data_IF_360220638090
#
_entry.id   IF_360220638090
#
_cell.length_a   1.000
_cell.length_b   1.000
_cell.length_c   1.000
_cell.angle_alpha   90.00
_cell.angle_beta   90.00
_cell.angle_gamma   90.00
#
_symmetry.space_group_name_H-M   'P 1'
#
loop_
_entity.id
_entity.type
_entity.pdbx_description
1 polymer ?
#
# COMPACT_ATOMS: atom_id res chain seq x y z
N UNK A 1 -36.62 -24.93 -53.62
CA UNK A 1 -35.64 -25.17 -52.55
C UNK A 1 -34.24 -24.89 -52.23
N UNK A 2 -35.06 -23.78 -52.01
CA UNK A 2 -33.44 -22.88 -51.14
C UNK A 2 -33.46 -22.80 -49.88
N UNK A 3 -32.23 -23.42 -49.60
CA UNK A 3 -31.30 -23.98 -48.35
C UNK A 3 -30.86 -22.39 -47.90
N UNK A 4 -31.25 -21.97 -46.62
CA UNK A 4 -30.88 -20.81 -45.74
C UNK A 4 -29.64 -21.61 -44.83
N UNK A 5 -28.30 -20.87 -45.07
CA UNK A 5 -27.25 -21.32 -44.47
C UNK A 5 -27.24 -19.93 -43.29
N UNK A 6 -27.70 -20.68 -42.42
CA UNK A 6 -27.82 -19.57 -40.93
C UNK A 6 -25.72 -19.83 -40.53
N UNK A 7 -25.53 -18.06 -40.73
CA UNK A 7 -24.42 -17.89 -40.11
C UNK A 7 -24.44 -17.56 -38.82
N UNK A 8 -22.97 -18.64 -38.49
CA UNK A 8 -23.07 -18.61 -36.91
C UNK A 8 -22.36 -17.17 -36.66
N UNK A 9 -22.86 -16.93 -35.84
CA UNK A 9 -22.39 -15.74 -35.56
C UNK A 9 -20.92 -15.67 -34.33
N UNK A 10 -19.68 -15.38 -34.97
CA UNK A 10 -18.75 -15.13 -34.46
C UNK A 10 -18.93 -14.43 -33.54
N UNK A 11 -18.47 -14.80 -31.94
CA UNK A 11 -18.38 -14.15 -31.64
C UNK A 11 -16.93 -13.84 -30.93
N UNK A 12 -16.78 -12.75 -31.06
CA UNK A 12 -15.40 -11.92 -30.52
C UNK A 12 -14.72 -11.91 -29.86
N UNK A 13 -13.81 -12.58 -29.45
CA UNK A 13 -13.20 -13.13 -28.54
C UNK A 13 -11.40 -11.37 -28.71
N UNK A 14 -12.44 -10.58 -28.38
CA UNK A 14 -11.27 -9.38 -27.92
C UNK A 14 -10.10 -9.90 -27.49
N UNK A 15 -9.08 -9.91 -28.24
CA UNK A 15 -7.98 -10.29 -27.37
C UNK A 15 -7.31 -8.39 -26.90
N UNK A 16 -7.27 -8.60 -25.29
CA UNK A 16 -6.84 -8.00 -24.66
C UNK A 16 -5.22 -7.91 -25.21
N UNK A 17 -5.02 -6.69 -25.67
CA UNK A 17 -3.30 -6.60 -26.01
C UNK A 17 -2.67 -6.86 -24.29
N UNK A 18 -1.01 -7.89 -24.70
CA UNK A 18 -0.32 -8.10 -23.76
C UNK A 18 -0.28 -7.87 -22.76
N UNK A 19 -0.51 -6.23 -22.80
CA UNK A 19 -0.08 -5.26 -20.95
C UNK A 19 -1.71 -5.11 -20.60
N UNK A 20 -2.93 -5.34 -20.94
CA UNK A 20 -3.96 -5.62 -20.60
C UNK A 20 -4.04 -6.95 -19.74
N UNK A 21 -3.55 -7.82 -20.73
CA UNK A 21 -3.35 -9.13 -20.09
C UNK A 21 -2.63 -9.28 -18.71
N UNK A 22 -1.43 -8.81 -18.77
CA UNK A 22 -0.28 -8.41 -17.66
C UNK A 22 -1.75 -7.85 -16.46
N UNK A 23 -1.84 -6.52 -16.63
CA UNK A 23 -2.59 -5.85 -15.50
C UNK A 23 -3.87 -6.74 -14.92
N UNK A 24 -4.67 -7.94 -15.72
CA UNK A 24 -5.56 -7.86 -15.10
C UNK A 24 -5.49 -9.46 -14.60
N UNK A 25 -4.33 -9.75 -14.73
CA UNK A 25 -3.74 -11.07 -13.79
C UNK A 25 -2.93 -10.60 -12.39
N UNK A 26 -2.42 -9.72 -12.47
CA UNK A 26 -1.58 -8.89 -11.42
C UNK A 26 -3.22 -8.18 -10.34
N UNK A 27 -4.10 -7.78 -11.20
CA UNK A 27 -5.18 -7.67 -10.06
C UNK A 27 -6.01 -8.66 -9.74
N UNK A 28 -6.14 -9.72 -10.29
CA UNK A 28 -6.64 -11.14 -9.84
C UNK A 28 -6.17 -11.41 -9.02
N UNK A 29 -4.69 -11.48 -8.96
CA UNK A 29 -3.16 -12.20 -7.88
C UNK A 29 -3.47 -11.58 -6.91
N UNK A 30 -3.51 -10.13 -6.91
CA UNK A 30 -3.82 -9.41 -5.72
C UNK A 30 -5.16 -9.85 -4.92
N UNK A 31 -6.25 -9.74 -4.98
CA UNK A 31 -7.52 -10.20 -4.96
C UNK A 31 -7.06 -11.70 -3.96
N UNK A 32 -6.79 -12.81 -4.87
CA UNK A 32 -6.67 -13.27 -4.36
C UNK A 32 -5.37 -14.17 -3.63
N UNK A 33 -4.54 -13.40 -3.56
CA UNK A 33 -3.36 -13.50 -2.35
C UNK A 33 -3.63 -12.77 -1.01
N UNK A 34 -4.47 -11.50 -1.04
CA UNK A 34 -5.09 -11.11 -0.53
C UNK A 34 -6.24 -12.25 0.64
N UNK A 35 -7.14 -12.47 0.13
CA UNK A 35 -8.14 -13.35 0.84
C UNK A 35 -7.60 -14.86 1.45
N UNK A 36 -6.72 -15.37 0.65
CA UNK A 36 -6.21 -16.93 1.04
C UNK A 36 -4.60 -16.87 1.36
N UNK A 37 -4.25 -16.04 1.30
CA UNK A 37 -2.72 -15.69 1.41
C UNK A 37 -1.82 -16.33 0.32
N UNK A 38 -0.13 -16.55 0.50
CA UNK A 38 0.40 -16.99 -0.22
C UNK A 38 0.28 -18.47 -0.77
N UNK A 39 0.23 -18.73 0.15
CA UNK A 39 0.49 -20.85 0.29
C UNK A 39 -1.27 -21.27 -0.07
N UNK A 40 -2.57 -20.31 0.07
CA UNK A 40 -3.95 -21.00 -0.01
C UNK A 40 -4.19 -20.57 -1.20
N UNK A 41 -3.11 -19.71 -1.73
CA UNK A 41 -4.53 -19.06 -3.16
C UNK A 41 -4.10 -20.23 -4.27
N UNK A 42 -4.67 -20.13 -5.36
CA UNK A 42 -5.04 -21.15 -6.42
C UNK A 42 -4.68 -20.47 -7.49
N UNK A 43 -3.46 -20.72 -8.18
CA UNK A 43 -3.21 -20.25 -9.60
C UNK A 43 -4.45 -20.57 -10.58
N UNK A 44 -5.45 -21.44 -10.72
CA UNK A 44 -6.51 -21.39 -11.39
C UNK A 44 -7.70 -20.46 -10.83
N UNK A 45 -7.50 -20.08 -9.74
CA UNK A 45 -8.39 -19.11 -9.37
C UNK A 45 -8.38 -17.78 -10.02
N UNK A 46 -7.38 -17.77 -10.08
CA UNK A 46 -6.50 -16.42 -10.50
C UNK A 46 -6.50 -16.26 -12.24
N UNK A 47 -6.70 -17.50 -12.94
CA UNK A 47 -7.29 -17.81 -14.25
C UNK A 47 -8.44 -17.72 -14.44
N UNK A 48 -9.43 -17.97 -13.89
CA UNK A 48 -10.96 -18.02 -13.51
C UNK A 48 -11.32 -16.22 -13.66
N UNK A 49 -10.51 -15.27 -12.55
CA UNK A 49 -10.28 -14.12 -12.23
C UNK A 49 -9.70 -13.09 -13.17
N UNK A 50 -8.89 -13.42 -13.71
CA UNK A 50 -8.36 -12.58 -15.13
C UNK A 50 -8.62 -12.84 -16.26
N UNK A 51 -9.68 -13.86 -16.38
CA UNK A 51 -10.37 -14.33 -17.98
C UNK A 51 -9.38 -14.68 -18.56
N UNK A 52 -8.53 -15.45 -18.31
CA UNK A 52 -6.74 -15.70 -19.07
C UNK A 52 -6.49 -17.14 -19.01
N UNK A 53 -5.69 -17.89 -19.61
CA UNK A 53 -4.70 -19.46 -19.15
C UNK A 53 -4.24 -19.37 -18.47
N UNK A 54 -3.91 -20.39 -18.02
CA UNK A 54 -2.45 -20.79 -16.60
C UNK A 54 -1.48 -20.90 -17.61
N UNK A 55 -1.35 -20.92 -19.35
CA UNK A 55 0.25 -20.93 -19.75
C UNK A 55 0.32 -19.09 -19.83
N UNK A 56 -0.75 -18.16 -20.39
CA UNK A 56 -0.18 -16.39 -20.04
C UNK A 56 -0.24 -16.37 -18.91
N UNK A 57 -0.33 -16.55 -17.52
CA UNK A 57 0.02 -16.66 -16.11
C UNK A 57 1.75 -16.88 -16.10
N UNK A 58 1.96 -18.06 -16.78
CA UNK A 58 3.45 -18.34 -16.65
C UNK A 58 4.04 -17.62 -17.65
N UNK A 59 3.86 -17.06 -19.02
CA UNK A 59 4.66 -16.29 -19.73
C UNK A 59 4.86 -15.10 -19.09
N UNK A 60 3.63 -14.18 -18.40
CA UNK A 60 3.89 -13.64 -18.05
C UNK A 60 4.89 -13.06 -16.51
N UNK A 61 4.84 -14.11 -15.72
CA UNK A 61 5.14 -13.86 -14.28
C UNK A 61 6.30 -15.01 -14.27
N UNK A 62 6.19 -16.66 -14.60
CA UNK A 62 7.26 -17.44 -14.77
C UNK A 62 6.86 -18.24 -13.73
N UNK A 63 6.64 -17.68 -12.56
CA UNK A 63 6.15 -18.89 -11.41
C UNK A 63 5.00 -17.73 -10.27
N UNK A 64 4.23 -18.68 -9.49
CA UNK A 64 3.22 -17.96 -8.55
C UNK A 64 4.27 -17.25 -7.88
N UNK A 65 5.40 -17.64 -7.04
CA UNK A 65 6.02 -16.57 -6.43
C UNK A 65 6.73 -15.55 -6.98
N UNK A 66 6.99 -15.71 -8.21
CA UNK A 66 7.42 -14.55 -8.84
C UNK A 66 6.25 -13.37 -9.18
N UNK A 67 4.91 -14.05 -9.64
CA UNK A 67 3.73 -13.07 -9.49
C UNK A 67 3.61 -12.49 -7.85
N UNK A 68 3.72 -13.38 -6.92
CA UNK A 68 3.21 -12.47 -5.82
C UNK A 68 4.56 -11.63 -5.34
N UNK A 69 5.01 -11.87 -5.43
CA UNK A 69 6.40 -10.96 -5.47
C UNK A 69 5.99 -9.31 -6.59
N UNK A 70 5.93 -9.40 -7.91
CA UNK A 70 5.16 -8.47 -8.54
C UNK A 70 3.76 -7.77 -8.09
N UNK A 71 2.90 -8.60 -7.13
CA UNK A 71 1.81 -8.43 -6.70
C UNK A 71 2.37 -7.45 -5.42
N UNK A 72 3.15 -7.72 -4.50
CA UNK A 72 4.19 -6.44 -3.32
C UNK A 72 4.93 -5.72 -4.33
N UNK A 73 5.29 -5.96 -5.24
CA UNK A 73 5.93 -4.64 -5.87
C UNK A 73 5.00 -3.72 -6.24
N UNK A 74 3.80 -4.18 -6.81
CA UNK A 74 2.94 -3.26 -7.37
C UNK A 74 2.06 -2.60 -6.34
N UNK A 75 1.74 -2.97 -5.31
CA UNK A 75 1.11 -2.62 -3.90
C UNK A 75 2.01 -1.46 -2.98
N UNK A 76 3.23 -1.88 -3.35
CA UNK A 76 4.04 -0.50 -2.36
C UNK A 76 4.45 0.47 -3.49
N UNK A 77 4.05 0.19 -5.09
CA UNK A 77 3.92 1.43 -5.71
C UNK A 77 3.13 2.07 -5.52
N UNK A 78 1.76 1.87 -5.53
CA UNK A 78 0.73 2.81 -5.03
C UNK A 78 0.90 3.49 -4.21
N UNK A 79 1.54 2.90 -2.90
CA UNK A 79 1.27 3.79 -1.79
C UNK A 79 3.00 4.82 -1.80
N UNK A 80 3.40 4.63 -2.52
CA UNK A 80 4.72 5.29 -3.23
C UNK A 80 4.17 6.80 -3.82
N UNK A 81 3.58 6.36 -5.05
CA UNK A 81 2.98 7.24 -5.83
C UNK A 81 1.80 8.36 -5.15
N UNK A 82 1.11 7.78 -4.29
CA UNK A 82 0.18 8.44 -3.48
C UNK A 82 0.63 9.07 -2.29
N UNK A 83 1.93 8.94 -1.84
CA UNK A 83 2.60 10.05 -0.83
C UNK A 83 3.81 10.94 -1.25
N UNK A 84 3.67 10.81 -3.00
CA UNK A 84 4.70 11.70 -3.88
C UNK A 84 3.64 12.66 -4.33
N UNK A 85 2.41 12.31 -4.39
CA UNK A 85 1.76 12.95 -4.83
C UNK A 85 1.35 14.37 -3.87
N UNK A 86 1.91 14.12 -3.02
CA UNK A 86 0.99 15.45 -1.75
C UNK A 86 2.30 16.51 -1.85
N UNK A 87 1.78 17.33 -2.69
CA UNK A 87 2.25 19.22 -2.37
C UNK A 87 2.67 19.67 -1.16
N UNK A 88 3.92 19.17 -0.76
CA UNK A 88 4.92 20.02 0.63
C UNK A 88 5.22 21.57 -0.13
N UNK A 89 5.53 21.83 -1.12
CA UNK A 89 6.25 23.11 -1.39
C UNK A 89 5.31 23.92 -0.92
N UNK A 90 5.99 24.80 -0.03
CA UNK A 90 5.37 26.51 0.26
C UNK A 90 4.52 26.08 1.57
N UNK A 91 3.95 25.23 1.87
CA UNK A 91 3.58 24.72 2.93
C UNK A 91 4.34 24.09 4.49
N UNK A 92 3.63 25.21 5.37
CA UNK A 92 4.91 24.61 6.78
C UNK A 92 5.37 23.55 7.03
N UNK A 93 6.36 23.49 7.66
CA UNK A 93 6.96 22.02 7.97
C UNK A 93 5.41 21.14 8.80
N UNK A 94 5.12 21.79 9.86
CA UNK A 94 4.11 20.97 10.43
C UNK A 94 2.71 20.65 9.76
N UNK A 95 2.29 21.63 8.65
CA UNK A 95 1.30 21.30 7.82
C UNK A 95 1.57 20.09 7.18
N UNK A 96 2.84 19.97 6.46
CA UNK A 96 3.19 19.77 5.62
C UNK A 96 3.09 17.78 5.87
N UNK A 97 3.92 17.74 7.15
CA UNK A 97 3.85 16.49 8.43
C UNK A 97 2.87 16.26 8.92
N UNK A 98 1.69 17.20 9.48
CA UNK A 98 0.79 16.97 9.52
C UNK A 98 0.03 16.17 8.11
N UNK A 99 -0.04 16.80 7.02
CA UNK A 99 -0.86 16.02 5.79
C UNK A 99 0.13 14.63 5.50
N UNK A 100 1.03 14.33 5.53
CA UNK A 100 1.84 13.09 5.34
C UNK A 100 1.60 12.21 6.14
N UNK A 101 1.16 12.01 7.73
CA UNK A 101 0.56 11.42 8.36
C UNK A 101 -1.10 10.92 8.32
N UNK A 102 -1.75 11.75 7.97
CA UNK A 102 -3.18 11.66 7.40
C UNK A 102 -3.11 11.23 6.49
N UNK A 103 -2.73 11.67 4.89
CA UNK A 103 -2.73 10.53 3.61
C UNK A 103 -2.25 9.09 4.43
N UNK A 104 -1.28 9.30 4.77
CA UNK A 104 -0.71 7.60 5.37
C UNK A 104 -1.79 6.98 5.95
N UNK A 105 -2.37 7.26 6.85
CA UNK A 105 -3.60 7.01 7.59
C UNK A 105 -4.50 6.42 6.94
N UNK A 106 -5.12 7.69 5.89
CA UNK A 106 -6.26 7.35 5.21
C UNK A 106 -5.99 6.46 3.87
N UNK A 107 -5.00 5.71 3.52
CA UNK A 107 -4.50 5.18 2.33
C UNK A 107 -4.10 3.78 3.04
N UNK A 108 -3.85 3.56 4.54
CA UNK A 108 -3.69 2.01 5.13
C UNK A 108 -5.25 1.98 5.33
N UNK A 109 -6.41 2.79 5.80
CA UNK A 109 -7.63 2.57 5.56
C UNK A 109 -8.61 2.13 4.41
N UNK A 110 -8.23 2.63 3.37
CA UNK A 110 -8.64 2.35 1.96
C UNK A 110 -8.14 1.20 1.71
N UNK A 111 -7.19 0.84 2.12
CA UNK A 111 -6.29 -0.47 0.92
C UNK A 111 -6.09 -1.16 2.33
N UNK A 112 -6.85 -2.46 2.67
CA UNK A 112 -7.06 -3.15 3.34
C UNK A 112 -6.08 -4.34 3.05
N UNK A 113 -6.11 -4.68 1.88
CA UNK A 113 -5.66 -5.77 1.11
C UNK A 113 -4.39 -5.43 1.37
N UNK A 114 -3.76 -4.01 0.66
CA UNK A 114 -2.51 -4.24 0.84
C UNK A 114 -2.22 -4.23 2.59
N UNK A 115 -2.62 -4.25 3.40
CA UNK A 115 -1.96 -4.06 4.70
C UNK A 115 -1.76 -6.26 5.46
N UNK A 116 -2.66 -7.09 4.57
CA UNK A 116 -2.97 -8.18 4.42
C UNK A 116 -1.67 -8.98 3.84
N UNK A 117 -1.59 -8.42 2.07
CA UNK A 117 -0.51 -8.72 1.87
C UNK A 117 0.79 -8.67 2.41
N UNK A 118 0.86 -7.22 2.78
CA UNK A 118 2.21 -6.88 3.92
C UNK A 118 2.44 -7.69 4.95
N UNK A 119 1.53 -7.91 5.66
CA UNK A 119 1.43 -9.18 6.77
C UNK A 119 1.90 -10.72 6.09
N UNK A 120 1.41 -11.22 4.94
CA UNK A 120 1.52 -12.77 4.55
C UNK A 120 2.95 -12.56 3.88
N UNK A 121 3.52 -11.57 3.38
CA UNK A 121 5.07 -11.18 3.31
C UNK A 121 6.13 -11.60 4.48
N UNK A 122 5.69 -10.79 5.85
CA UNK A 122 6.10 -10.98 6.76
C UNK A 122 6.09 -12.41 7.18
N UNK A 123 5.38 -12.89 7.53
CA UNK A 123 5.00 -14.35 7.87
C UNK A 123 6.13 -15.25 6.85
N UNK A 124 6.16 -15.26 6.17
CA UNK A 124 6.82 -15.62 5.24
C UNK A 124 8.36 -15.15 5.43
N UNK A 125 9.18 -13.70 5.72
CA UNK A 125 10.19 -13.90 6.12
C UNK A 125 10.45 -12.82 5.49
N UNK A 126 9.52 -11.98 4.56
CA UNK A 126 9.61 -11.46 3.27
C UNK A 126 10.46 -12.14 2.20
N UNK A 127 10.68 -13.50 2.40
CA UNK A 127 11.99 -13.80 1.38
C UNK A 127 10.91 -13.85 0.03
N UNK A 128 9.68 -13.85 -0.74
CA UNK A 128 9.61 -13.44 -2.26
C UNK A 128 9.92 -12.10 -2.65
N UNK A 129 10.65 -10.77 -2.06
CA UNK A 129 11.01 -9.72 -2.10
C UNK A 129 12.18 -9.51 -2.10
N UNK A 130 12.91 -10.57 -1.29
CA UNK A 130 14.20 -10.64 -1.19
C UNK A 130 14.95 -9.62 -1.99
N UNK A 131 16.27 -9.30 -1.85
CA UNK A 131 16.95 -8.63 -3.24
C UNK A 131 16.23 -7.82 -4.49
N UNK A 132 14.60 -7.30 -4.24
CA UNK A 132 13.86 -6.57 -5.18
C UNK A 132 14.68 -5.13 -5.32
N UNK A 133 15.40 -4.94 -6.39
CA UNK A 133 15.67 -3.12 -6.83
C UNK A 133 14.87 -2.76 -6.79
N UNK A 134 13.69 -2.74 -7.41
CA UNK A 134 12.91 -2.09 -7.28
C UNK A 134 11.58 -1.18 -6.13
N UNK A 135 12.19 -2.43 -5.15
CA UNK A 135 11.27 -1.96 -3.28
C UNK A 135 12.52 -1.51 -2.84
N UNK A 136 13.34 -1.60 -2.97
CA UNK A 136 14.88 -0.73 -2.15
C UNK A 136 14.95 0.92 -2.95
N UNK A 137 14.68 0.79 -4.16
CA UNK A 137 15.02 2.31 -4.70
C UNK A 137 13.26 2.84 -3.95
N UNK A 138 12.48 2.72 -4.07
CA UNK A 138 11.17 2.97 -4.16
C UNK A 138 10.98 3.39 -2.78
N UNK A 139 11.37 2.89 -1.67
CA UNK A 139 11.64 2.69 -0.17
C UNK A 139 12.10 3.98 -0.11
N UNK A 140 13.26 4.34 -0.42
CA UNK A 140 14.26 5.25 -0.09
C UNK A 140 14.05 6.77 -0.60
N UNK A 141 12.75 6.81 -1.74
CA UNK A 141 12.12 8.05 -1.49
C UNK A 141 11.04 8.56 -0.59
N UNK A 142 10.30 7.46 0.36
CA UNK A 142 9.23 8.14 1.13
C UNK A 142 10.42 8.75 2.10
N UNK A 143 11.72 8.14 2.86
CA UNK A 143 12.77 8.86 3.57
C UNK A 143 13.41 9.91 3.02
N UNK A 144 13.64 10.18 2.01
CA UNK A 144 13.68 11.75 1.36
C UNK A 144 12.99 12.50 1.60
N UNK A 145 11.43 12.56 1.59
CA UNK A 145 10.20 13.36 1.59
C UNK A 145 10.21 13.44 3.08
N UNK A 146 10.26 12.39 4.06
CA UNK A 146 10.41 12.69 5.75
C UNK A 146 11.65 13.37 6.13
N UNK A 147 13.02 13.39 5.49
CA UNK A 147 14.56 13.74 6.00
C UNK A 147 13.85 15.17 5.20
N UNK A 148 13.38 15.96 4.15
CA UNK A 148 13.14 16.61 3.50
C UNK A 148 12.59 17.73 4.60
N UNK A 149 11.03 17.09 5.17
CA UNK A 149 10.45 17.38 6.02
C UNK A 149 11.19 18.18 7.51
N UNK A 150 11.53 17.55 8.09
CA UNK A 150 12.72 17.34 9.39
C UNK A 150 13.61 18.23 8.91
N UNK A 151 14.07 18.24 7.95
CA UNK A 151 15.57 19.68 8.09
C UNK A 151 14.95 20.89 7.78
N UNK A 152 13.59 21.00 6.86
CA UNK A 152 12.46 22.48 6.82
C UNK A 152 12.28 22.64 8.56
N UNK A 153 11.41 22.03 9.18
CA UNK A 153 10.95 22.09 10.16
C UNK A 153 12.08 22.61 11.72
N UNK A 154 13.13 21.92 11.58
CA UNK A 154 14.58 22.38 12.32
C UNK A 154 14.88 23.78 11.52
N UNK A 155 14.93 23.87 10.25
CA UNK A 155 15.02 25.40 10.07
C UNK A 155 14.19 26.26 10.51
N UNK A 156 12.80 26.15 10.46
CA UNK A 156 11.45 27.16 10.63
C UNK A 156 11.38 26.93 12.55
N UNK A 157 12.53 26.39 12.91
CA UNK A 157 12.52 26.24 14.54
C UNK A 157 11.13 25.43 15.26
N UNK A 158 10.48 25.15 14.40
CA UNK A 158 9.26 24.02 14.73
C UNK A 158 9.23 22.67 14.91
N UNK A 159 10.37 21.97 14.17
CA UNK A 159 10.59 20.72 14.73
C UNK A 159 12.30 20.73 15.36
N UNK A 160 12.69 19.77 16.44
CA UNK A 160 13.79 19.73 17.28
C UNK A 160 14.54 18.79 16.16
N UNK A 161 16.10 19.12 16.33
CA UNK A 161 16.76 18.56 15.44
C UNK A 161 17.30 17.14 15.69
N UNK A 162 18.09 16.43 14.56
CA UNK A 162 18.55 15.02 14.84
C UNK A 162 17.71 13.84 14.76
N UNK A 163 16.40 13.88 14.65
CA UNK A 163 15.09 12.91 14.27
C UNK A 163 15.46 12.32 12.91
N UNK A 164 15.84 10.64 13.29
CA UNK A 164 16.32 9.99 12.14
C UNK A 164 14.85 9.59 11.33
N UNK A 165 14.97 9.90 9.85
CA UNK A 165 13.72 9.54 8.80
C UNK A 165 13.37 8.40 9.25
N UNK A 166 13.83 7.32 9.17
CA UNK A 166 13.52 6.15 9.35
C UNK A 166 12.85 5.50 10.69
N UNK A 167 13.71 6.13 12.00
CA UNK A 167 12.69 6.14 13.17
C UNK A 167 11.00 6.58 13.00
N UNK A 168 11.21 7.66 12.43
CA UNK A 168 10.00 8.43 12.16
C UNK A 168 8.82 8.13 11.52
N UNK A 169 9.45 7.59 10.22
CA UNK A 169 8.82 6.87 9.55
C UNK A 169 8.20 5.86 9.54
N UNK A 170 8.68 4.71 10.65
CA UNK A 170 8.67 3.78 11.39
C UNK A 170 7.17 4.04 12.44
N UNK A 171 7.33 4.85 13.48
CA UNK A 171 6.66 5.59 13.89
C UNK A 171 4.60 5.77 13.47
N UNK A 172 5.46 6.83 12.41
CA UNK A 172 3.73 6.96 11.27
C UNK A 172 3.14 5.41 11.19
N UNK A 173 3.50 4.76 10.39
CA UNK A 173 3.88 3.41 9.92
C UNK A 173 2.80 2.66 10.83
N UNK A 174 3.64 2.57 12.10
CA UNK A 174 3.21 1.59 13.29
C UNK A 174 1.23 2.13 13.59
N UNK A 175 1.20 3.45 13.76
CA UNK A 175 -0.08 3.79 13.96
C UNK A 175 -1.05 3.02 13.02
N UNK A 176 -0.43 3.70 11.32
CA UNK A 176 -1.52 3.25 10.30
C UNK A 176 -1.70 2.01 10.45
N UNK A 177 -0.56 1.28 10.17
CA UNK A 177 -0.65 -0.77 9.92
C UNK A 177 -1.65 -0.80 10.90
N UNK A 178 -0.81 -1.05 12.26
CA UNK A 178 -1.63 -1.47 13.38
C UNK A 178 -2.41 -1.95 13.52
N UNK A 179 -3.49 -0.79 13.40
CA UNK A 179 -5.04 -0.76 13.30
C UNK A 179 -6.02 -0.77 12.56
N UNK A 180 -5.49 -1.52 11.34
CA UNK A 180 -5.73 -2.01 9.76
C UNK A 180 -5.31 -3.38 9.79
N UNK A 181 -4.66 -3.70 10.70
CA UNK A 181 -3.82 -5.43 10.75
C UNK A 181 -5.11 -6.34 11.59
N UNK A 182 -5.09 -5.62 12.35
CA UNK A 182 -5.63 -5.68 14.15
C UNK A 182 -7.09 -5.87 13.92
N UNK A 183 -7.76 -5.28 13.11
CA UNK A 183 -9.40 -4.61 13.82
C UNK A 183 -9.56 -5.52 13.90
N UNK A 184 -9.83 -6.39 13.34
CA UNK A 184 -11.07 -8.13 13.79
C UNK A 184 -10.82 -8.73 14.89
N UNK A 185 -9.47 -8.70 15.04
CA UNK A 185 -8.93 -9.21 16.99
C UNK A 185 -9.59 -8.22 17.61
N UNK A 186 -9.28 -7.04 17.73
CA UNK A 186 -9.56 -5.87 17.94
C UNK A 186 -11.47 -5.44 18.77
N UNK A 187 -12.25 -5.96 17.28
CA UNK A 187 -13.60 -5.77 17.23
C UNK A 187 -14.04 -7.37 18.25
N UNK A 188 -13.52 -8.55 17.98
CA UNK A 188 -13.84 -9.31 19.17
C UNK A 188 -13.49 -9.46 20.55
N UNK A 189 -12.24 -8.73 20.78
CA UNK A 189 -11.40 -8.82 22.33
C UNK A 189 -12.10 -7.38 23.02
N UNK A 190 -12.46 -6.17 21.92
CA UNK A 190 -12.51 -5.05 22.71
C UNK A 190 -14.34 -4.46 22.85
N UNK A 191 -14.83 -5.24 21.57
CA UNK A 191 -15.90 -5.06 21.21
C UNK A 191 -16.52 -3.83 20.82
N UNK A 192 -14.89 -3.39 19.91
CA UNK A 192 -14.84 -1.90 19.59
C UNK A 192 -14.22 -2.12 17.96
N UNK A 193 -15.07 -1.91 16.46
CA UNK A 193 -14.62 -2.07 15.63
C UNK A 193 -13.65 -0.58 15.10
N UNK A 194 -12.40 -0.75 14.61
CA UNK A 194 -11.79 0.42 14.48
C UNK A 194 -12.36 1.15 12.95
N UNK A 195 -12.56 0.63 12.46
CA UNK A 195 -13.36 0.82 10.99
C UNK A 195 -14.22 1.86 11.19
N UNK A 196 -15.34 1.91 12.15
CA UNK A 196 -15.82 3.08 12.51
C UNK A 196 -15.43 4.50 12.36
N UNK A 197 -16.46 5.20 11.14
CA UNK A 197 -15.89 6.34 11.24
C UNK A 197 -15.26 7.13 12.55
N UNK A 198 -16.27 7.52 13.52
CA UNK A 198 -15.84 8.14 14.33
C UNK A 198 -14.86 8.04 15.09
N UNK A 199 -14.59 6.27 15.47
CA UNK A 199 -13.34 6.17 16.13
C UNK A 199 -12.03 7.09 14.90
N UNK A 200 -12.12 6.56 13.71
CA UNK A 200 -11.16 6.44 12.71
C UNK A 200 -10.74 7.85 12.89
N UNK A 201 -11.31 8.84 12.96
CA UNK A 201 -11.01 10.29 12.84
C UNK A 201 -10.28 10.79 14.24
N UNK A 202 -10.58 10.27 14.98
CA UNK A 202 -10.23 10.26 16.24
C UNK A 202 -8.57 9.92 16.48
N UNK A 203 -8.27 8.49 15.96
CA UNK A 203 -7.76 7.86 15.96
C UNK A 203 -6.77 8.42 14.99
N UNK A 204 -6.90 9.20 13.76
CA UNK A 204 -6.20 9.93 12.61
C UNK A 204 -5.65 11.21 13.36
N UNK A 205 -6.35 12.00 14.22
CA UNK A 205 -6.09 13.33 15.39
C UNK A 205 -5.12 12.71 16.10
N UNK A 206 -5.12 11.29 16.79
CA UNK A 206 -4.15 11.13 18.02
C UNK A 206 -2.29 10.55 17.24
N UNK A 207 -2.94 10.08 16.27
CA UNK A 207 -1.59 9.83 15.31
C UNK A 207 -0.95 11.19 14.79
N UNK A 208 -1.71 12.18 13.97
CA UNK A 208 -1.03 13.31 13.87
C UNK A 208 -0.60 14.24 15.09
N UNK A 209 -1.15 14.20 16.41
CA UNK A 209 -0.90 14.78 17.78
C UNK A 209 0.20 14.16 18.16
N UNK A 210 0.56 12.62 18.31
CA UNK A 210 1.47 12.19 18.84
C UNK A 210 2.74 12.49 17.60
N UNK A 211 2.81 12.35 16.25
CA UNK A 211 3.91 12.30 15.53
C UNK A 211 4.58 14.38 15.80
N UNK A 212 3.23 15.02 15.88
CA UNK A 212 3.63 16.51 15.98
C UNK A 212 4.48 16.79 17.56
N UNK A 213 3.63 16.14 18.05
CA UNK A 213 3.99 16.28 20.00
C UNK A 213 5.88 15.68 19.79
N UNK A 214 6.02 14.69 19.30
CA UNK A 214 7.54 13.86 19.48
C UNK A 214 8.57 14.76 18.58
N UNK A 215 8.10 15.64 17.47
CA UNK A 215 8.96 16.80 16.73
C UNK A 215 8.99 17.77 17.52
N UNK A 216 7.99 18.52 18.24
CA UNK A 216 8.80 19.90 19.22
C UNK A 216 9.89 19.71 19.93
N UNK A 217 10.45 20.75 19.28
CA UNK A 217 11.99 21.31 20.07
C UNK A 217 11.26 20.82 21.77
N UNK A 218 12.63 20.96 22.41
CA UNK A 218 12.66 20.70 23.79
C UNK A 218 12.81 21.98 24.50
N UNK A 219 13.28 22.70 23.87
CA UNK A 219 13.14 24.21 24.22
C UNK A 219 12.10 25.11 23.26
N UNK A 220 11.13 25.55 23.11
CA UNK A 220 10.59 26.16 21.65
C UNK A 220 11.37 27.71 22.00
N UNK A 221 10.92 28.47 20.76
CA UNK A 221 11.89 29.40 20.99
C UNK A 221 11.01 30.75 21.26
N UNK A 222 11.98 31.28 22.18
CA UNK A 222 11.41 32.37 23.14
C UNK A 222 10.25 33.41 22.51
N UNK A 223 9.01 33.42 22.58
CA UNK A 223 8.22 34.54 22.19
C UNK A 223 8.15 35.55 21.89
#
# INVERSE_FOLDING_TARGET
MEQEYRAVDGSQVRHNGPGRTRASILGAARTVFAEKGYSGANVNEIVTLARTTKPMIYYHFGSKELLFAAVLEDVYAGMREYEQSLEVAGTPAADAMRRLVEVTFDYHAAHPDWIRLISIANIHRAKHIDGSPTLASRNAAVLEIVQRLLLRGAAEGVFRDGVDPLHLHLLIASFCFYRVSNRHTWKIIFKRDLADAADAIRQRDMAVDAVLRYLRPDNPPAN
#
